data_IF_056747095412
#
_entry.id   IF_056747095412
#
_cell.length_a   1.000
_cell.length_b   1.000
_cell.length_c   1.000
_cell.angle_alpha   90.00
_cell.angle_beta   90.00
_cell.angle_gamma   90.00
#
_symmetry.space_group_name_H-M   'P 1'
#
loop_
_entity.id
_entity.type
_entity.pdbx_description
1 polymer ?
#
# COMPACT_ATOMS: atom_id res chain seq x y z
N UNK A 1 -27.90 -7.38 1.43
CA UNK A 1 -27.76 -6.29 2.06
C UNK A 1 -26.51 -4.35 1.69
N UNK A 2 -25.38 -5.66 3.29
CA UNK A 2 -24.69 -4.58 3.62
C UNK A 2 -23.89 -4.39 2.09
N UNK A 3 -23.35 -5.51 1.48
CA UNK A 3 -22.40 -5.20 0.26
C UNK A 3 -22.90 -3.88 -0.40
N UNK A 4 -24.35 -4.43 -1.22
CA UNK A 4 -25.00 -3.10 -1.92
C UNK A 4 -25.41 -1.87 -0.80
N UNK A 5 -25.20 -1.68 0.21
CA UNK A 5 -25.33 -0.55 0.69
C UNK A 5 -23.37 0.20 0.92
N UNK A 6 -22.78 -0.73 1.36
CA UNK A 6 -21.34 -0.32 1.05
C UNK A 6 -20.98 -0.27 -0.09
N UNK A 7 -21.38 -0.83 -1.76
CA UNK A 7 -20.91 -0.34 -2.99
C UNK A 7 -21.70 0.99 -3.27
N UNK A 8 -22.82 1.63 -2.62
CA UNK A 8 -23.32 2.72 -2.98
C UNK A 8 -21.98 3.57 -2.42
N UNK A 9 -22.08 3.83 -1.40
CA UNK A 9 -20.88 4.65 -0.75
C UNK A 9 -19.62 4.63 -1.57
N UNK A 10 -19.08 3.71 -2.08
CA UNK A 10 -17.80 3.50 -2.27
C UNK A 10 -18.03 4.41 -4.02
N UNK A 11 -19.43 4.25 -4.53
CA UNK A 11 -19.35 4.67 -5.92
C UNK A 11 -19.88 6.06 -5.80
N UNK A 12 -20.28 6.87 -4.79
CA UNK A 12 -20.16 7.75 -4.45
C UNK A 12 -19.10 8.58 -4.29
N UNK A 13 -18.46 7.87 -3.04
CA UNK A 13 -16.50 8.37 -2.33
C UNK A 13 -15.61 8.54 -3.77
N UNK A 14 -15.97 7.96 -4.68
CA UNK A 14 -15.05 7.70 -5.96
C UNK A 14 -15.38 8.35 -7.21
N UNK A 15 -16.85 8.86 -7.04
CA UNK A 15 -17.29 10.11 -7.83
C UNK A 15 -16.60 11.32 -7.95
N UNK A 16 -16.83 11.70 -6.24
CA UNK A 16 -16.32 12.91 -5.58
C UNK A 16 -14.69 12.79 -5.02
N UNK A 17 -13.86 12.04 -4.87
CA UNK A 17 -12.80 11.93 -4.50
C UNK A 17 -11.34 12.79 -5.54
N UNK A 18 -11.50 13.79 -5.40
CA UNK A 18 -10.23 14.83 -6.24
C UNK A 18 -9.04 13.70 -6.04
N UNK A 19 -8.04 13.55 -7.21
CA UNK A 19 -6.86 12.60 -7.14
C UNK A 19 -5.79 13.67 -5.82
N UNK A 20 -5.01 12.72 -5.58
CA UNK A 20 -3.93 13.05 -4.28
C UNK A 20 -3.28 14.61 -4.68
N UNK A 21 -3.32 14.70 -5.98
CA UNK A 21 -2.19 15.38 -6.47
C UNK A 21 -2.49 16.55 -6.52
N UNK A 22 -4.01 16.66 -6.50
CA UNK A 22 -4.84 18.24 -6.32
C UNK A 22 -4.92 18.34 -5.00
N UNK A 23 -5.17 17.61 -3.94
CA UNK A 23 -5.08 17.74 -2.82
C UNK A 23 -3.57 18.34 -2.16
N UNK A 24 -2.63 17.83 -2.76
CA UNK A 24 -1.25 18.50 -2.75
C UNK A 24 -1.27 19.94 -2.80
N UNK A 25 -1.41 19.66 -4.41
CA UNK A 25 -1.53 21.65 -4.75
C UNK A 25 -2.39 22.52 -3.60
N UNK A 26 -3.68 21.88 -3.14
CA UNK A 26 -4.31 23.39 -2.55
C UNK A 26 -4.01 23.29 -1.55
N UNK A 27 -3.25 22.09 -0.93
CA UNK A 27 -2.54 22.22 0.14
C UNK A 27 -1.28 23.01 0.50
N UNK A 28 -0.32 23.06 -0.85
CA UNK A 28 0.65 24.04 -0.85
C UNK A 28 0.35 25.56 -0.77
N UNK A 29 -1.07 25.51 -1.81
CA UNK A 29 -1.17 27.10 -1.66
C UNK A 29 -2.11 27.62 -0.34
N UNK A 30 -2.37 26.61 0.48
CA UNK A 30 -3.06 27.21 1.39
C UNK A 30 -2.02 27.18 2.45
N UNK A 31 -0.76 26.54 2.98
CA UNK A 31 0.00 26.61 3.48
C UNK A 31 1.04 27.51 3.53
N UNK A 32 1.26 28.22 1.75
CA UNK A 32 2.32 29.32 1.85
C UNK A 32 1.10 30.38 2.08
N UNK A 33 -0.35 30.64 2.29
CA UNK A 33 -0.79 31.87 2.60
C UNK A 33 -0.63 31.79 4.15
N UNK A 34 -0.79 30.79 4.99
CA UNK A 34 -0.65 30.69 6.12
C UNK A 34 0.77 31.38 7.20
N UNK A 35 1.48 30.58 5.69
CA UNK A 35 3.25 31.23 6.21
C UNK A 35 3.14 32.51 6.30
N UNK A 36 2.67 33.28 5.22
CA UNK A 36 2.65 34.71 5.28
C UNK A 36 1.52 35.18 5.99
N UNK A 37 0.68 35.04 6.53
CA UNK A 37 0.08 35.70 7.23
C UNK A 37 0.17 35.49 8.67
N UNK A 38 0.45 34.08 9.03
CA UNK A 38 0.43 33.64 10.70
C UNK A 38 1.92 33.52 11.07
N UNK A 39 3.15 33.55 10.45
CA UNK A 39 4.50 33.16 10.46
C UNK A 39 5.49 34.66 9.78
N UNK A 40 4.49 35.26 9.34
CA UNK A 40 5.32 36.51 8.77
C UNK A 40 6.42 36.32 7.78
N UNK A 41 6.24 35.08 7.24
CA UNK A 41 7.49 34.56 6.15
C UNK A 41 6.98 35.73 4.76
N UNK A 42 8.43 35.68 4.66
CA UNK A 42 8.65 36.47 3.15
C UNK A 42 7.94 35.62 1.91
N UNK A 43 7.81 36.29 0.79
CA UNK A 43 7.44 35.63 -0.33
C UNK A 43 8.38 34.35 -0.96
N UNK A 44 9.62 35.00 -0.97
CA UNK A 44 10.95 34.34 -1.00
C UNK A 44 11.42 33.48 -0.23
N UNK A 45 11.09 33.55 1.08
CA UNK A 45 11.05 32.18 2.00
C UNK A 45 10.33 31.23 1.86
N UNK A 46 8.97 31.65 1.84
CA UNK A 46 8.15 30.34 1.41
C UNK A 46 8.36 29.76 -0.23
N UNK A 47 8.78 30.33 -0.94
CA UNK A 47 9.60 29.64 -2.46
C UNK A 47 10.53 28.90 -2.12
N UNK A 48 12.05 29.40 -1.37
CA UNK A 48 12.63 28.59 -0.86
C UNK A 48 12.47 27.22 -0.41
N UNK A 49 11.82 27.26 0.96
CA UNK A 49 11.30 26.57 1.47
C UNK A 49 10.19 25.38 1.13
N UNK A 50 9.58 25.73 0.00
CA UNK A 50 8.75 24.59 -0.71
C UNK A 50 9.62 24.12 -2.16
N UNK A 51 10.81 24.42 -2.37
CA UNK A 51 11.64 23.85 -3.34
C UNK A 51 12.30 23.15 -2.30
N UNK A 52 12.97 23.24 -0.97
CA UNK A 52 13.93 22.67 -0.71
C UNK A 52 13.16 20.76 -0.13
N UNK A 53 11.80 21.72 0.06
CA UNK A 53 10.56 20.48 0.19
C UNK A 53 10.57 19.73 -0.94
N UNK A 54 11.02 20.30 -2.31
CA UNK A 54 10.46 19.48 -3.10
C UNK A 54 11.82 18.34 -3.12
N UNK A 55 12.91 18.51 -3.03
CA UNK A 55 14.05 17.37 -3.43
C UNK A 55 14.28 16.30 -2.12
N UNK A 56 13.50 16.42 -0.29
CA UNK A 56 12.89 15.37 0.17
C UNK A 56 12.14 14.46 -0.78
N UNK A 57 11.32 15.30 -1.16
CA UNK A 57 10.29 13.79 -2.48
C UNK A 57 10.68 13.33 -3.14
N UNK A 58 12.47 13.85 -3.82
CA UNK A 58 12.89 12.90 -4.74
C UNK A 58 13.73 11.93 -4.43
N UNK A 59 14.52 12.11 -2.67
CA UNK A 59 15.39 11.11 -1.72
C UNK A 59 13.95 10.44 -1.41
N UNK A 60 12.88 10.44 -1.02
CA UNK A 60 11.59 10.08 -0.71
C UNK A 60 11.02 8.69 -1.46
N UNK A 61 10.89 9.55 -2.74
CA UNK A 61 10.17 8.72 -3.81
C UNK A 61 11.70 7.83 -4.28
N UNK A 62 12.84 7.92 -4.84
CA UNK A 62 13.63 7.12 -4.12
C UNK A 62 13.50 5.98 -3.58
N UNK A 63 13.69 6.00 -2.61
CA UNK A 63 13.45 4.92 -1.35
C UNK A 63 12.26 4.64 -1.07
N UNK A 64 11.22 4.75 -1.73
CA UNK A 64 9.91 4.38 -1.96
C UNK A 64 9.96 3.29 -2.88
N UNK A 65 10.35 3.10 -4.57
CA UNK A 65 10.59 2.93 -5.65
C UNK A 65 12.08 2.02 -5.42
N UNK A 66 12.86 1.68 -4.72
CA UNK A 66 13.46 0.78 -4.40
C UNK A 66 12.97 -0.13 -3.32
N UNK A 67 12.65 0.52 -2.20
CA UNK A 67 10.99 -0.75 -1.40
C UNK A 67 10.19 -1.30 -2.16
N UNK A 68 9.77 -1.31 -2.82
CA UNK A 68 9.07 -1.85 -3.82
C UNK A 68 9.43 -2.73 -4.54
N UNK A 69 9.63 -1.89 -5.28
CA UNK A 69 10.83 -3.08 -6.55
C UNK A 69 11.82 -4.40 -6.08
N UNK A 70 12.42 -4.19 -4.59
CA UNK A 70 13.50 -4.93 -4.07
C UNK A 70 12.38 -5.91 -3.38
N UNK A 71 11.20 -5.76 -2.90
CA UNK A 71 10.09 -6.43 -2.18
C UNK A 71 9.42 -7.29 -3.29
N UNK A 72 9.08 -6.98 -4.68
CA UNK A 72 8.47 -7.41 -5.64
C UNK A 72 9.56 -8.29 -6.22
N UNK A 73 10.87 -8.08 -6.30
CA UNK A 73 12.04 -8.97 -6.91
C UNK A 73 12.13 -9.77 -6.11
N UNK A 74 11.64 -9.90 -4.59
CA UNK A 74 11.77 -11.29 -3.67
C UNK A 74 11.01 -11.86 -3.92
N UNK A 75 9.78 -10.90 -4.06
CA UNK A 75 8.33 -12.02 -3.91
C UNK A 75 8.27 -12.65 -5.94
N UNK A 76 9.08 -11.86 -6.72
CA UNK A 76 9.35 -13.19 -7.70
C UNK A 76 10.58 -14.33 -7.82
N UNK A 77 11.52 -14.45 -6.43
CA UNK A 77 12.73 -14.92 -6.59
C UNK A 77 12.09 -16.68 -6.69
N UNK A 78 12.58 -17.58 -7.20
CA UNK A 78 12.84 -19.27 -7.18
C UNK A 78 12.79 -19.30 -5.88
N UNK A 79 13.37 -18.71 -5.01
CA UNK A 79 13.53 -19.35 -3.63
C UNK A 79 12.07 -19.34 -2.92
N UNK A 80 11.26 -17.50 -3.30
CA UNK A 80 9.94 -17.61 -2.81
C UNK A 80 9.33 -18.99 -3.22
N UNK A 81 9.30 -18.83 -4.85
CA UNK A 81 8.23 -19.71 -5.42
C UNK A 81 8.09 -21.23 -4.42
N UNK A 82 9.53 -21.50 -4.75
CA UNK A 82 9.95 -23.25 -3.95
C UNK A 82 8.62 -23.34 -2.57
N UNK A 83 9.27 -22.19 -1.65
CA UNK A 83 8.61 -21.82 -0.30
C UNK A 83 7.08 -22.25 -0.50
N UNK A 84 6.16 -21.12 -1.41
CA UNK A 84 4.85 -21.42 -1.84
C UNK A 84 4.90 -23.16 -2.35
N UNK A 85 5.17 -23.57 -2.65
CA UNK A 85 5.02 -25.20 -3.77
C UNK A 85 5.14 -25.81 -2.27
N UNK A 86 6.20 -25.93 -1.31
CA UNK A 86 6.22 -26.40 -0.35
C UNK A 86 4.68 -26.60 1.03
N UNK A 87 4.75 -25.29 0.61
CA UNK A 87 3.14 -24.72 1.50
C UNK A 87 1.87 -24.86 0.91
N UNK A 88 1.80 -25.04 -0.54
CA UNK A 88 0.73 -25.08 -1.36
C UNK A 88 0.61 -27.12 -0.93
N UNK A 89 1.53 -27.75 -0.94
CA UNK A 89 1.33 -29.26 -0.95
C UNK A 89 0.76 -29.63 0.76
N UNK A 90 1.12 -28.48 1.59
CA UNK A 90 0.92 -29.15 2.64
C UNK A 90 -0.57 -29.03 3.50
N UNK A 91 -0.89 -27.50 2.97
CA UNK A 91 -1.98 -26.28 2.99
C UNK A 91 -3.32 -26.86 2.39
N UNK A 92 -4.57 -27.45 2.77
CA UNK A 92 -5.13 -27.57 1.81
C UNK A 92 -7.09 -26.72 2.62
N UNK A 93 -6.61 -26.70 3.38
CA UNK A 93 -8.11 -26.10 4.53
C UNK A 93 -8.14 -24.36 4.13
N UNK A 94 -9.26 -23.61 4.09
CA UNK A 94 -9.17 -21.95 3.50
C UNK A 94 -8.35 -21.59 5.36
N UNK A 95 -9.30 -21.99 6.12
CA UNK A 95 -8.79 -21.89 7.34
C UNK A 95 -7.41 -21.28 7.53
N UNK A 96 -6.88 -22.29 7.57
CA UNK A 96 -5.10 -22.20 7.37
C UNK A 96 -4.29 -21.23 6.47
N UNK A 97 -4.87 -20.95 5.33
CA UNK A 97 -4.80 -19.70 4.29
C UNK A 97 -4.70 -18.64 5.18
N UNK A 98 -5.36 -18.22 5.32
CA UNK A 98 -6.27 -16.85 5.89
C UNK A 98 -5.49 -16.99 6.85
N UNK A 99 -4.71 -17.71 8.06
CA UNK A 99 -4.45 -17.49 9.26
C UNK A 99 -2.89 -17.05 8.94
N UNK A 100 -2.47 -18.18 7.67
CA UNK A 100 -1.09 -17.88 7.18
C UNK A 100 -0.48 -15.92 6.72
N UNK A 101 -1.58 -15.99 5.73
CA UNK A 101 -1.58 -15.02 5.43
C UNK A 101 -1.40 -13.63 6.68
N UNK A 102 -2.02 -13.39 7.45
CA UNK A 102 -2.91 -12.77 8.59
C UNK A 102 -1.35 -12.94 8.87
N UNK A 103 -0.29 -13.97 9.37
CA UNK A 103 0.86 -14.02 10.45
C UNK A 103 2.02 -14.06 9.67
N UNK A 104 2.49 -14.13 7.92
CA UNK A 104 3.20 -13.90 7.72
C UNK A 104 2.76 -12.17 6.83
N UNK A 105 2.02 -11.73 7.37
CA UNK A 105 1.67 -10.31 6.52
C UNK A 105 2.55 -9.56 7.67
N UNK A 106 1.74 -10.11 8.94
CA UNK A 106 2.26 -9.05 10.35
C UNK A 106 3.96 -9.28 10.39
N UNK A 107 4.52 -10.46 10.51
CA UNK A 107 6.11 -10.59 10.27
C UNK A 107 6.86 -9.94 9.13
N UNK A 108 6.35 -9.72 7.76
CA UNK A 108 6.97 -9.57 7.13
C UNK A 108 6.63 -7.95 6.83
N UNK A 109 5.75 -7.24 7.77
CA UNK A 109 5.58 -5.84 7.62
C UNK A 109 6.65 -5.21 9.03
N UNK A 110 6.93 -5.80 9.92
CA UNK A 110 7.87 -6.19 11.07
C UNK A 110 9.12 -5.65 10.28
N UNK A 111 9.43 -6.34 9.48
CA UNK A 111 10.80 -5.93 8.72
C UNK A 111 10.43 -4.82 7.89
N UNK A 112 9.67 -4.92 7.19
CA UNK A 112 9.68 -3.52 6.22
C UNK A 112 8.06 -4.18 5.30
N UNK A 113 7.44 -2.76 5.07
CA UNK A 113 6.55 -2.42 5.14
C UNK A 113 6.20 -2.87 3.48
N UNK A 114 7.39 -2.98 2.52
CA UNK A 114 7.19 -3.54 1.44
C UNK A 114 7.53 -4.79 0.74
N UNK A 115 7.70 -5.84 2.17
CA UNK A 115 7.42 -6.76 1.92
C UNK A 115 6.34 -7.85 1.78
N UNK A 116 5.06 -7.09 2.68
CA UNK A 116 3.72 -7.36 2.45
C UNK A 116 2.97 -7.64 1.03
N UNK A 117 4.35 -7.24 -0.23
CA UNK A 117 4.03 -7.74 -1.58
C UNK A 117 4.03 -9.02 -1.69
N UNK A 118 5.30 -10.14 -0.63
CA UNK A 118 5.58 -11.32 -0.75
C UNK A 118 4.44 -11.79 -0.47
N UNK A 119 3.39 -11.48 0.66
CA UNK A 119 2.40 -12.33 1.53
C UNK A 119 0.63 -11.84 0.51
N UNK A 120 0.89 -11.11 -0.43
CA UNK A 120 0.08 -10.67 -1.60
C UNK A 120 -0.09 -11.27 -2.28
N UNK A 121 1.53 -12.25 -2.79
CA UNK A 121 2.06 -12.84 -4.05
C UNK A 121 1.05 -14.00 -3.39
N UNK A 122 1.78 -15.07 -2.40
CA UNK A 122 1.71 -15.99 -1.35
C UNK A 122 0.35 -16.10 -1.40
N UNK A 123 -0.15 -15.19 -1.02
CA UNK A 123 -2.03 -15.57 -0.98
C UNK A 123 -2.86 -15.85 -2.32
N UNK A 124 -2.18 -14.62 -3.51
CA UNK A 124 -2.75 -15.03 -4.76
C UNK A 124 -2.05 -16.62 -5.00
N UNK A 125 -1.54 -16.69 -4.72
CA UNK A 125 -0.89 -18.46 -5.45
C UNK A 125 -1.98 -19.48 -4.96
N UNK A 126 -2.16 -19.08 -3.34
CA UNK A 126 -2.64 -19.87 -2.48
C UNK A 126 -4.09 -20.27 -3.16
N UNK A 127 -4.45 -19.26 -3.02
CA UNK A 127 -6.00 -18.77 -3.63
C UNK A 127 -6.17 -20.03 -5.14
N UNK A 128 -5.75 -19.80 -6.25
CA UNK A 128 -5.45 -20.26 -7.75
C UNK A 128 -5.62 -21.50 -6.99
N UNK A 129 -4.81 -22.14 -6.07
CA UNK A 129 -4.53 -23.64 -6.18
C UNK A 129 -5.95 -24.62 -4.84
N UNK A 130 -5.91 -23.73 -4.17
CA UNK A 130 -7.00 -24.39 -2.93
C UNK A 130 -8.19 -24.04 -2.73
N UNK A 131 -9.33 -24.68 -3.21
CA UNK A 131 -11.05 -24.27 -3.41
C UNK A 131 -11.45 -23.94 -2.35
N UNK A 132 -12.49 -22.88 -2.73
CA UNK A 132 -13.40 -22.72 -1.37
C UNK A 132 -12.95 -21.55 -0.64
N UNK A 133 -11.51 -20.44 -1.21
CA UNK A 133 -11.02 -19.46 -0.34
C UNK A 133 -12.06 -18.35 -1.45
N UNK A 134 -12.92 -17.56 0.22
CA UNK A 134 -13.40 -16.42 -0.36
C UNK A 134 -12.25 -15.21 -0.63
N UNK A 135 -11.85 -15.15 -2.06
CA UNK A 135 -10.81 -14.11 -2.33
C UNK A 135 -11.18 -12.60 -1.83
N UNK A 136 -12.24 -12.34 -1.90
CA UNK A 136 -11.96 -10.77 -1.25
C UNK A 136 -11.82 -10.67 0.53
N UNK A 137 -11.72 -11.43 0.84
CA UNK A 137 -11.77 -11.60 1.96
C UNK A 137 -10.18 -12.05 2.69
N UNK A 138 -9.58 -12.73 1.42
CA UNK A 138 -8.47 -12.70 1.15
C UNK A 138 -7.62 -11.87 1.22
N UNK A 139 -8.06 -10.95 0.35
CA UNK A 139 -7.41 -9.76 0.29
C UNK A 139 -7.62 -8.84 1.64
N UNK A 140 -8.67 -8.70 2.00
CA UNK A 140 -8.52 -8.25 3.33
C UNK A 140 -7.31 -8.79 4.36
N UNK A 141 -7.22 -10.12 4.07
CA UNK A 141 -6.22 -10.49 5.56
C UNK A 141 -5.32 -10.26 5.16
N UNK A 142 -4.18 -9.53 3.66
CA UNK A 142 -3.64 -9.50 2.86
C UNK A 142 -2.71 -7.59 3.53
N UNK A 143 -3.32 -7.18 3.88
CA UNK A 143 -3.29 -5.86 4.66
C UNK A 143 -3.47 -5.56 6.04
#
# INVERSE_FOLDING_TARGET
MIQRIGQKFTDIFQRFMPDAFVFALILSLIVAALAMSWVEATPLEVINSWYDGFWLLLEFGMQMVLLVITGYSIALSPLVHKGIDVLANKIKKPQHVYFLIVLLGGLFSLISWGWVVITAVLGRELALRIKGIHYPFLIACVY
#
